data_IF_920704973000
#
_entry.id   IF_920704973000
#
_cell.length_a   1.000
_cell.length_b   1.000
_cell.length_c   1.000
_cell.angle_alpha   90.00
_cell.angle_beta   90.00
_cell.angle_gamma   90.00
#
_symmetry.space_group_name_H-M   'P 1'
#
loop_
_entity.id
_entity.type
_entity.pdbx_description
1 polymer ?
#
# COMPACT_ATOMS: atom_id res chain seq x y z
N UNK A 1 -9.09 -14.39 11.70
CA UNK A 1 -9.64 -14.48 10.45
C UNK A 1 -8.68 -15.29 9.49
N UNK A 2 -9.41 -16.41 8.71
CA UNK A 2 -8.63 -16.68 7.79
C UNK A 2 -8.49 -16.55 6.21
N UNK A 3 -8.03 -15.84 5.44
CA UNK A 3 -8.07 -15.30 4.08
C UNK A 3 -6.95 -16.40 3.04
N UNK A 4 -7.52 -16.76 2.60
CA UNK A 4 -6.31 -18.00 1.43
C UNK A 4 -5.15 -18.41 2.04
N UNK A 5 -5.47 -19.13 3.54
CA UNK A 5 -4.42 -19.53 4.42
C UNK A 5 -3.55 -18.49 4.95
N UNK A 6 -3.73 -17.18 4.62
CA UNK A 6 -3.03 -16.44 5.63
C UNK A 6 -3.72 -15.90 7.02
N UNK A 7 -3.62 -16.31 7.87
CA UNK A 7 -4.30 -15.82 9.69
C UNK A 7 -3.84 -14.38 9.83
N UNK A 8 -5.06 -13.60 9.80
CA UNK A 8 -5.08 -11.76 10.29
C UNK A 8 -5.76 -12.01 11.59
N UNK A 9 -5.09 -11.33 11.86
CA UNK A 9 -5.13 -10.79 13.64
C UNK A 9 -6.34 -10.35 13.67
N UNK A 10 -7.34 -9.32 12.73
CA UNK A 10 -8.20 -9.14 11.93
C UNK A 10 -8.94 -8.56 10.73
N UNK A 11 -9.76 -8.41 10.49
CA UNK A 11 -10.01 -8.24 8.73
C UNK A 11 -9.87 -6.79 8.46
N UNK A 12 -9.59 -5.82 8.99
CA UNK A 12 -9.16 -4.72 9.01
C UNK A 12 -8.02 -4.83 7.74
N UNK A 13 -7.65 -4.00 7.08
CA UNK A 13 -6.41 -3.83 6.26
C UNK A 13 -7.00 -2.65 5.17
N UNK A 14 -5.72 -1.64 5.12
CA UNK A 14 -5.80 -0.56 4.09
C UNK A 14 -5.72 -1.33 2.86
N UNK A 15 -6.91 -0.26 1.69
CA UNK A 15 -6.61 -0.54 0.23
C UNK A 15 -5.04 -0.13 -0.12
N UNK A 16 -4.96 -1.11 -0.91
CA UNK A 16 -3.78 -0.89 -1.91
C UNK A 16 -3.78 0.69 -2.43
N UNK A 17 -2.74 1.50 -2.86
CA UNK A 17 -2.69 2.74 -2.79
C UNK A 17 -3.52 4.06 -2.10
N UNK A 18 -4.16 3.98 -1.40
CA UNK A 18 -4.42 4.46 -0.44
C UNK A 18 -3.38 4.80 1.08
N UNK A 19 -2.96 3.45 0.94
CA UNK A 19 -2.27 4.27 2.59
C UNK A 19 -0.41 3.94 2.61
N UNK A 20 0.14 4.28 1.02
CA UNK A 20 1.59 4.54 1.01
C UNK A 20 1.95 3.09 0.99
N UNK A 21 3.28 3.27 1.22
CA UNK A 21 4.41 2.37 1.64
C UNK A 21 4.17 1.58 3.42
N UNK A 22 3.11 2.28 3.89
CA UNK A 22 2.66 1.91 5.11
C UNK A 22 3.46 3.09 6.00
N UNK A 23 4.87 3.42 6.06
CA UNK A 23 5.77 4.06 6.98
C UNK A 23 4.70 5.85 6.62
N UNK A 24 4.70 5.98 5.47
CA UNK A 24 3.79 7.35 5.43
C UNK A 24 2.79 7.65 7.15
N UNK A 25 2.32 6.71 7.38
CA UNK A 25 0.94 6.45 8.13
C UNK A 25 1.13 5.78 9.48
N UNK A 26 2.59 5.30 9.67
CA UNK A 26 3.36 4.90 11.37
C UNK A 26 3.08 6.02 12.27
N UNK A 27 2.95 7.51 12.01
CA UNK A 27 2.65 8.27 13.05
C UNK A 27 1.43 8.45 13.56
N UNK A 28 0.40 8.23 12.85
CA UNK A 28 -0.80 8.06 12.64
C UNK A 28 -1.65 6.73 13.50
N UNK A 29 -1.14 5.64 12.93
CA UNK A 29 -1.97 4.64 13.16
C UNK A 29 -0.26 3.61 13.11
N UNK A 30 -1.44 2.78 14.28
CA UNK A 30 -0.33 2.13 14.78
C UNK A 30 -0.36 0.33 13.79
N UNK A 31 0.53 0.10 13.15
CA UNK A 31 0.56 -1.31 11.89
C UNK A 31 0.15 -1.99 12.91
N UNK A 32 0.79 -2.54 14.16
CA UNK A 32 0.65 -3.81 14.74
C UNK A 32 -1.15 -4.07 14.59
N UNK A 33 -1.71 -3.39 15.27
CA UNK A 33 -3.09 -3.27 15.16
C UNK A 33 -4.11 -3.32 13.95
N UNK A 34 -3.41 -3.47 12.48
CA UNK A 34 -3.71 -3.64 11.52
C UNK A 34 -3.81 -5.41 11.08
N UNK A 35 -4.97 -6.03 10.48
CA UNK A 35 -4.49 -7.58 10.09
C UNK A 35 -3.58 -7.45 9.28
N UNK A 36 -3.54 -6.84 7.74
CA UNK A 36 -2.34 -6.62 7.17
C UNK A 36 -2.30 -5.12 6.50
N UNK A 37 -0.76 -4.62 6.04
CA UNK A 37 -0.56 -3.54 5.44
C UNK A 37 -0.13 -4.26 3.51
N UNK A 38 -1.82 -3.46 2.80
CA UNK A 38 -1.22 -4.12 1.95
C UNK A 38 -0.86 -2.39 0.80
N UNK A 39 -0.11 -2.85 0.45
CA UNK A 39 1.04 -2.01 -0.14
C UNK A 39 0.17 -1.26 -1.56
N UNK A 40 1.08 0.18 -1.81
CA UNK A 40 0.80 0.17 -3.40
C UNK A 40 1.61 -0.62 -4.71
N UNK A 41 0.82 -0.57 -5.29
CA UNK A 41 1.40 -1.08 -6.64
C UNK A 41 2.44 -1.02 -6.83
N UNK A 42 3.62 -2.36 -6.89
CA UNK A 42 4.86 -2.67 -7.16
C UNK A 42 5.70 -2.62 -8.65
N UNK A 43 5.98 -2.31 -9.62
CA UNK A 43 6.26 -2.84 -10.75
C UNK A 43 7.66 -2.80 -11.28
N UNK A 44 8.36 -3.67 -12.11
CA UNK A 44 9.37 -4.15 -12.40
C UNK A 44 10.43 -2.38 -12.08
N UNK A 45 10.28 -1.50 -12.99
CA UNK A 45 10.94 -0.40 -12.85
C UNK A 45 10.12 0.80 -12.24
N UNK A 46 10.81 1.87 -11.72
CA UNK A 46 9.89 3.24 -11.65
C UNK A 46 9.01 3.65 -12.39
N UNK A 47 7.75 4.08 -12.14
CA UNK A 47 7.09 4.66 -13.17
C UNK A 47 6.33 6.15 -12.51
N UNK A 48 6.30 6.81 -13.21
CA UNK A 48 6.17 8.42 -12.79
C UNK A 48 4.39 9.16 -12.65
N UNK A 49 3.76 7.99 -12.91
CA UNK A 49 2.23 8.16 -13.04
C UNK A 49 1.90 8.99 -14.18
N UNK A 50 0.48 9.54 -14.37
CA UNK A 50 -0.29 10.00 -15.44
C UNK A 50 0.04 11.22 -14.75
N UNK A 51 0.11 12.57 -15.72
CA UNK A 51 0.12 14.38 -15.79
C UNK A 51 -0.96 14.74 -14.01
N UNK A 52 -0.62 15.77 -13.87
CA UNK A 52 -1.65 16.22 -13.10
C UNK A 52 -2.94 16.87 -13.93
N UNK A 53 -4.11 17.29 -13.15
CA UNK A 53 -4.62 16.67 -11.97
C UNK A 53 -5.30 15.34 -12.06
N UNK A 54 -4.85 14.16 -11.18
CA UNK A 54 -4.73 12.85 -10.95
C UNK A 54 -5.92 12.84 -9.97
N UNK A 55 -6.64 13.62 -9.11
CA UNK A 55 -7.98 13.63 -8.21
C UNK A 55 -9.01 14.65 -8.80
N UNK A 56 -10.37 13.72 -8.08
CA UNK A 56 -11.32 14.79 -8.22
C UNK A 56 -12.41 14.50 -7.25
N UNK A 57 -12.65 15.28 -6.50
CA UNK A 57 -13.76 14.89 -5.90
C UNK A 57 -15.19 14.93 -6.55
N UNK A 58 -16.05 13.82 -5.71
CA UNK A 58 -17.06 13.74 -6.60
C UNK A 58 -18.89 13.67 -5.38
N UNK A 59 -20.02 13.87 -5.40
CA UNK A 59 -20.52 13.56 -4.48
C UNK A 59 -20.26 12.35 -3.74
N UNK A 60 -20.14 12.29 -2.26
CA UNK A 60 -19.79 11.55 -1.48
C UNK A 60 -18.37 10.33 -1.92
N UNK A 61 -17.62 10.73 -2.56
CA UNK A 61 -16.38 10.19 -3.18
C UNK A 61 -15.52 10.93 -3.98
N UNK A 62 -14.22 10.24 -4.33
CA UNK A 62 -13.55 10.83 -5.47
C UNK A 62 -12.96 9.73 -6.39
N UNK A 63 -12.66 10.53 -7.39
CA UNK A 63 -12.38 9.79 -8.45
C UNK A 63 -10.58 10.24 -9.07
N UNK A 64 -9.59 9.23 -8.83
CA UNK A 64 -8.73 9.16 -8.90
C UNK A 64 -7.76 8.45 -10.50
N UNK A 65 -7.05 9.31 -10.97
CA UNK A 65 -6.45 8.67 -11.81
C UNK A 65 -4.55 8.94 -11.94
N UNK A 66 -4.09 8.17 -11.16
CA UNK A 66 -2.53 8.53 -10.49
C UNK A 66 -1.59 7.97 -11.52
N UNK A 67 -1.86 6.81 -11.99
CA UNK A 67 -1.46 6.12 -13.42
C UNK A 67 -0.16 5.03 -12.68
N UNK A 68 -0.50 4.33 -11.34
CA UNK A 68 0.57 3.42 -10.84
C UNK A 68 1.47 4.15 -10.31
N UNK A 69 2.05 5.06 -10.12
CA UNK A 69 3.22 5.90 -9.56
C UNK A 69 3.68 4.88 -8.66
N UNK A 70 4.60 4.36 -8.58
CA UNK A 70 5.70 3.76 -7.36
C UNK A 70 7.21 3.53 -7.88
N UNK A 71 8.27 3.71 -6.90
CA UNK A 71 9.74 3.93 -7.09
C UNK A 71 10.38 2.85 -7.87
N UNK A 72 9.25 1.33 -7.71
CA UNK A 72 9.88 0.19 -8.63
C UNK A 72 10.04 -1.53 -7.79
N UNK A 73 10.24 -1.90 -7.95
CA UNK A 73 10.75 -3.46 -7.04
C UNK A 73 12.10 -3.34 -6.26
N UNK A 74 13.00 -2.52 -6.73
CA UNK A 74 14.42 -2.58 -6.20
C UNK A 74 14.29 -1.48 -5.06
N UNK A 75 13.63 -0.47 -5.00
CA UNK A 75 13.52 0.60 -3.67
C UNK A 75 12.56 -0.14 -2.83
N UNK A 76 11.34 -1.13 -3.13
CA UNK A 76 10.58 -1.59 -2.48
C UNK A 76 11.10 -2.71 -1.73
N UNK A 77 11.93 -3.50 -2.02
CA UNK A 77 12.83 -4.38 -1.29
C UNK A 77 13.86 -4.04 -0.29
N UNK A 78 14.35 -2.62 -0.80
CA UNK A 78 15.56 -2.23 0.13
C UNK A 78 15.29 -1.57 0.96
N UNK A 79 13.54 -0.69 1.04
CA UNK A 79 13.76 0.70 1.55
C UNK A 79 12.10 -0.15 2.46
N UNK A 80 10.98 -0.18 1.62
CA UNK A 80 9.72 -0.35 2.21
C UNK A 80 9.54 -1.80 3.25
N UNK A 81 9.97 -2.74 2.17
CA UNK A 81 9.53 -4.43 2.79
C UNK A 81 10.16 -4.11 4.34
N UNK A 82 11.89 -3.85 4.30
CA UNK A 82 13.05 -4.31 5.79
C UNK A 82 11.96 -3.27 6.90
N UNK A 83 11.55 -1.91 6.64
CA UNK A 83 10.50 -1.36 7.30
C UNK A 83 9.18 -2.10 8.30
N UNK A 84 8.41 -2.71 6.86
CA UNK A 84 7.27 -3.04 7.11
C UNK A 84 7.23 -4.44 8.22
N UNK A 85 8.56 -5.07 7.77
CA UNK A 85 8.65 -6.45 8.68
C UNK A 85 9.36 -6.27 9.62
N UNK A 86 9.39 -5.09 10.69
CA UNK A 86 9.51 -4.93 11.99
C UNK A 86 8.02 -4.85 12.75
N UNK A 87 7.05 -4.81 11.90
CA UNK A 87 5.94 -4.90 12.99
C UNK A 87 4.83 -6.54 12.74
N UNK A 88 4.49 -6.66 13.82
CA UNK A 88 3.61 -8.10 13.80
C UNK A 88 2.13 -7.64 13.15
N UNK A 89 2.40 -7.94 11.40
CA UNK A 89 1.12 -7.82 10.66
C UNK A 89 1.75 -8.52 8.85
N UNK A 90 0.63 -8.82 8.54
CA UNK A 90 0.74 -9.18 7.21
C UNK A 90 1.10 -8.17 6.44
N UNK A 91 1.89 -8.59 5.18
CA UNK A 91 2.65 -7.92 4.59
C UNK A 91 1.73 -8.03 2.97
N UNK A 92 0.74 -8.04 2.46
CA UNK A 92 -0.06 -8.20 0.70
C UNK A 92 0.90 -7.13 -0.27
N UNK A 93 1.62 -7.62 -1.10
CA UNK A 93 2.25 -7.00 -2.26
C UNK A 93 1.18 -7.13 -3.53
N UNK A 94 1.09 -5.70 -3.81
CA UNK A 94 0.01 -5.53 -4.87
C UNK A 94 1.17 -5.14 -5.67
N UNK A 95 1.23 -6.05 -6.96
CA UNK A 95 2.14 -6.12 -8.09
C UNK A 95 1.54 -6.00 -9.55
N UNK A 96 2.08 -4.93 -9.91
CA UNK A 96 1.27 -4.23 -11.05
C UNK A 96 2.17 -4.65 -12.30
N UNK A 97 2.12 -4.09 -13.94
CA UNK A 97 3.14 -4.40 -15.09
C UNK A 97 2.04 -4.48 -16.01
#
# INVERSE_FOLDING_TARGET
MDIAGIRLKNPVMPASGTFGSGQEYSGFVDLNQLGAVVTKGVSCVPWEGNPAPRIMETASGMINAVGLQNPGIDVFIERDLPFLRQFDTKVIVNICG
#
